data_IF_410699784334
#
_entry.id   IF_410699784334
#
_cell.length_a   1.000
_cell.length_b   1.000
_cell.length_c   1.000
_cell.angle_alpha   90.00
_cell.angle_beta   90.00
_cell.angle_gamma   90.00
#
_symmetry.space_group_name_H-M   'P 1'
#
loop_
_entity.id
_entity.type
_entity.pdbx_description
1 polymer ?
#
# COMPACT_ATOMS: atom_id res chain seq x y z
N UNK A 1 6.24 2.74 21.02
CA UNK A 1 5.02 3.68 20.93
C UNK A 1 5.64 4.22 18.98
N UNK A 2 3.80 4.23 18.33
CA UNK A 2 4.04 4.29 17.07
C UNK A 2 4.54 5.19 16.63
N UNK A 3 5.85 5.32 15.20
CA UNK A 3 5.97 6.22 14.08
C UNK A 3 4.27 6.37 13.33
N UNK A 4 3.34 7.24 13.28
CA UNK A 4 2.23 7.51 12.85
C UNK A 4 2.21 7.22 11.62
N UNK A 5 3.18 7.26 10.77
CA UNK A 5 3.46 7.37 9.81
C UNK A 5 3.63 5.91 8.95
N UNK A 6 3.48 5.34 9.98
CA UNK A 6 3.58 3.47 9.46
C UNK A 6 2.26 2.82 9.86
N UNK A 7 1.25 3.73 10.56
CA UNK A 7 -0.18 2.88 11.04
C UNK A 7 -1.17 3.49 9.60
N UNK A 8 -0.80 4.13 8.75
CA UNK A 8 -1.79 4.40 8.11
C UNK A 8 -1.55 4.14 6.40
N UNK A 9 -1.21 3.06 6.69
CA UNK A 9 -0.61 1.98 5.24
C UNK A 9 -1.54 1.24 4.68
N UNK A 10 -2.19 0.36 6.26
CA UNK A 10 -2.98 -0.86 5.66
C UNK A 10 -4.55 -0.74 6.17
N UNK A 11 -5.51 -0.25 6.41
CA UNK A 11 -6.27 0.37 7.01
C UNK A 11 -7.58 0.25 6.13
N UNK A 12 -8.29 -0.71 6.29
CA UNK A 12 -9.90 -0.48 6.14
C UNK A 12 -10.68 -2.05 6.37
N UNK A 13 -11.27 -2.58 6.98
CA UNK A 13 -12.32 -3.50 7.80
C UNK A 13 -13.14 -3.33 8.67
N UNK A 14 -14.34 -3.27 9.30
CA UNK A 14 -15.61 -4.21 8.74
C UNK A 14 -17.15 -3.56 9.43
N UNK A 15 -18.27 -3.91 8.55
CA UNK A 15 -18.77 -5.03 9.18
C UNK A 15 -20.78 -4.80 8.34
N UNK A 16 -20.75 -5.77 7.40
CA UNK A 16 -22.65 -5.75 7.61
C UNK A 16 -22.32 -7.43 7.01
N UNK A 17 -22.72 -8.70 7.70
CA UNK A 17 -23.25 -9.97 7.41
C UNK A 17 -24.71 -10.34 8.34
N UNK A 18 -25.54 -9.96 7.44
CA UNK A 18 -26.56 -10.68 8.61
C UNK A 18 -27.71 -10.88 6.96
N UNK A 19 -28.43 -12.25 6.96
CA UNK A 19 -29.83 -12.13 6.51
C UNK A 19 -29.66 -12.13 4.57
N UNK A 20 -29.57 -13.78 4.21
CA UNK A 20 -30.42 -14.24 3.67
C UNK A 20 -29.91 -16.23 3.55
N UNK A 21 -29.36 -17.06 3.84
CA UNK A 21 -29.76 -18.14 4.09
C UNK A 21 -31.20 -18.97 3.60
N UNK A 22 -31.63 -18.85 2.49
CA UNK A 22 -32.89 -20.22 2.30
C UNK A 22 -33.14 -19.71 0.39
N UNK A 23 -33.05 -20.91 0.02
CA UNK A 23 -33.27 -21.14 -1.45
C UNK A 23 -32.75 -21.58 -2.35
N UNK A 24 -32.56 -22.91 -2.58
CA UNK A 24 -32.64 -23.29 -4.34
C UNK A 24 -30.99 -24.30 -4.71
N UNK A 25 -31.16 -25.73 -5.10
CA UNK A 25 -29.88 -26.36 -5.69
C UNK A 25 -30.29 -25.91 -7.13
N UNK A 26 -29.60 -25.61 -7.84
CA UNK A 26 -29.25 -25.76 -9.38
C UNK A 26 -28.00 -26.35 -9.45
N UNK A 27 -27.69 -27.34 -10.37
CA UNK A 27 -26.38 -27.43 -11.11
C UNK A 27 -25.53 -26.51 -11.61
N UNK A 28 -23.91 -26.85 -11.72
CA UNK A 28 -23.23 -26.63 -12.87
C UNK A 28 -22.57 -25.28 -13.30
N UNK A 29 -21.76 -25.05 -12.20
CA UNK A 29 -20.97 -23.94 -12.05
C UNK A 29 -19.50 -24.10 -12.37
N UNK A 30 -18.88 -23.95 -13.17
CA UNK A 30 -17.62 -24.38 -13.85
C UNK A 30 -17.06 -23.56 -12.26
N UNK A 31 -16.62 -24.27 -11.40
CA UNK A 31 -15.73 -24.05 -10.44
C UNK A 31 -14.14 -23.10 -10.50
N UNK A 32 -14.49 -21.59 -10.87
CA UNK A 32 -13.63 -20.51 -11.64
C UNK A 32 -12.56 -20.23 -10.05
N UNK A 33 -13.12 -20.69 -9.18
CA UNK A 33 -11.94 -20.48 -7.96
C UNK A 33 -10.54 -20.47 -9.03
N UNK A 34 -9.35 -18.76 -8.27
CA UNK A 34 -8.42 -19.13 -8.75
C UNK A 34 -7.37 -20.27 -8.57
N UNK A 35 -6.71 -21.06 -8.94
CA UNK A 35 -5.41 -21.77 -8.66
C UNK A 35 -5.04 -21.51 -6.99
N UNK A 36 -4.82 -22.66 -6.05
CA UNK A 36 -4.32 -22.30 -4.86
C UNK A 36 -3.31 -21.58 -4.73
N UNK A 37 -3.36 -20.64 -3.90
CA UNK A 37 -2.40 -20.13 -3.42
C UNK A 37 -1.27 -20.17 -3.43
N UNK A 38 -0.03 -20.11 -3.37
CA UNK A 38 1.51 -20.40 -3.66
C UNK A 38 1.88 -20.12 -2.24
N UNK A 39 2.80 -20.77 -1.60
CA UNK A 39 3.63 -20.97 -0.28
C UNK A 39 4.95 -20.48 -0.47
N UNK A 40 5.83 -19.91 -0.37
CA UNK A 40 6.84 -20.34 -0.80
C UNK A 40 8.21 -20.11 0.56
N UNK A 41 9.16 -20.78 0.94
CA UNK A 41 10.44 -20.13 1.90
C UNK A 41 11.49 -19.57 1.06
N UNK A 42 12.13 -19.11 1.71
CA UNK A 42 13.79 -18.25 1.32
C UNK A 42 14.36 -17.63 2.04
N UNK A 43 15.76 -17.24 2.06
CA UNK A 43 16.31 -16.52 2.88
C UNK A 43 16.92 -15.05 2.09
N UNK A 44 17.26 -13.72 2.30
CA UNK A 44 17.65 -12.90 2.24
C UNK A 44 18.49 -12.36 2.84
N UNK A 45 19.71 -11.46 2.79
CA UNK A 45 20.87 -11.06 3.50
C UNK A 45 21.11 -9.41 3.23
N UNK A 46 22.13 -8.62 4.17
CA UNK A 46 22.33 -7.10 4.24
C UNK A 46 23.46 -7.36 4.96
N UNK A 47 24.25 -6.95 4.25
CA UNK A 47 25.62 -5.97 4.81
C UNK A 47 25.06 -4.96 5.69
N UNK A 48 25.20 -5.02 7.04
CA UNK A 48 25.12 -3.63 8.13
C UNK A 48 26.37 -3.65 9.36
N UNK A 49 27.02 -3.05 9.59
CA UNK A 49 27.77 -2.78 10.46
C UNK A 49 28.88 -3.48 10.28
N UNK A 50 29.47 -3.71 9.60
CA UNK A 50 30.34 -4.86 9.17
C UNK A 50 29.67 -6.32 9.53
N UNK A 51 29.19 -6.79 9.27
CA UNK A 51 28.58 -7.81 9.53
C UNK A 51 27.15 -8.27 8.12
N UNK A 52 26.89 -9.41 7.94
CA UNK A 52 26.33 -10.06 7.30
C UNK A 52 24.53 -9.93 7.88
N UNK A 53 23.82 -9.58 7.77
CA UNK A 53 22.31 -9.94 8.49
C UNK A 53 21.28 -10.84 7.83
N UNK A 54 21.31 -12.21 7.74
CA UNK A 54 20.09 -12.80 7.44
C UNK A 54 18.67 -12.47 7.59
N UNK A 55 17.67 -12.75 7.03
CA UNK A 55 16.45 -12.62 6.99
C UNK A 55 15.91 -14.15 6.20
N UNK A 56 14.59 -14.58 6.92
CA UNK A 56 14.05 -15.60 6.63
C UNK A 56 12.71 -14.79 5.84
N UNK A 57 12.81 -15.05 4.95
CA UNK A 57 11.38 -15.04 3.28
C UNK A 57 10.54 -15.50 3.29
N UNK A 58 9.50 -15.02 3.29
CA UNK A 58 8.01 -16.31 3.41
C UNK A 58 7.38 -14.94 2.29
N UNK A 59 6.88 -15.72 0.97
CA UNK A 59 5.79 -15.27 -0.06
C UNK A 59 4.49 -16.09 -0.05
N UNK A 60 3.39 -15.52 0.35
CA UNK A 60 2.48 -16.08 0.12
C UNK A 60 1.40 -15.49 -1.10
N UNK A 61 1.46 -16.02 -2.17
CA UNK A 61 1.44 -15.80 -3.73
C UNK A 61 0.03 -15.97 -4.10
N UNK A 62 -1.04 -14.65 -4.33
CA UNK A 62 -2.58 -14.71 -4.93
C UNK A 62 -3.37 -15.38 -3.88
N UNK A 63 -3.40 -14.94 -2.01
CA UNK A 63 -3.98 -15.01 -1.19
C UNK A 63 -5.29 -14.01 -0.82
N UNK A 64 -6.44 -13.95 -0.75
CA UNK A 64 -7.00 -12.59 -0.40
C UNK A 64 -6.55 -12.24 0.88
N UNK A 65 -7.10 -11.17 1.77
CA UNK A 65 -6.61 -10.49 2.72
C UNK A 65 -6.99 -11.89 4.14
N UNK A 66 -8.36 -12.43 3.73
CA UNK A 66 -8.88 -13.08 5.11
C UNK A 66 -8.04 -14.62 4.99
N UNK A 67 -7.65 -15.08 3.23
CA UNK A 67 -7.03 -16.15 3.59
C UNK A 67 -5.32 -15.95 4.17
N UNK A 68 -4.42 -14.68 4.16
CA UNK A 68 -3.48 -14.73 4.60
C UNK A 68 -4.05 -14.33 6.37
N UNK A 69 -4.89 -13.80 6.86
CA UNK A 69 -4.83 -13.66 8.36
C UNK A 69 -5.16 -14.87 8.81
N UNK A 70 -5.86 -16.08 7.94
CA UNK A 70 -5.67 -17.30 8.47
C UNK A 70 -4.50 -18.06 8.77
N UNK A 71 -4.10 -17.67 7.88
CA UNK A 71 -2.52 -18.02 7.95
C UNK A 71 -1.44 -17.41 9.08
N UNK A 72 -1.86 -16.09 9.31
CA UNK A 72 -1.00 -15.59 10.34
C UNK A 72 -1.58 -16.02 11.40
N UNK A 73 -2.96 -16.15 11.86
CA UNK A 73 -3.49 -17.06 13.11
C UNK A 73 -2.76 -18.06 13.22
N UNK A 74 -2.53 -19.39 12.35
CA UNK A 74 -2.29 -20.87 12.27
C UNK A 74 -0.83 -20.90 12.37
N UNK A 75 -0.14 -19.75 12.11
CA UNK A 75 1.32 -20.11 12.68
C UNK A 75 2.20 -18.84 13.57
N UNK A 76 1.52 -18.29 14.29
CA UNK A 76 1.87 -17.42 15.12
C UNK A 76 2.82 -17.69 16.29
N UNK A 77 2.28 -18.91 17.00
CA UNK A 77 2.81 -19.56 17.83
C UNK A 77 4.30 -20.14 17.06
N UNK A 78 4.77 -20.53 16.45
CA UNK A 78 5.78 -21.25 15.61
C UNK A 78 6.96 -19.79 15.13
N UNK A 79 6.11 -18.79 14.65
CA UNK A 79 6.89 -17.32 14.28
C UNK A 79 6.26 -16.00 14.29
N UNK A 80 6.96 -15.85 15.88
CA UNK A 80 6.24 -14.61 16.79
C UNK A 80 6.20 -13.02 16.10
N UNK A 81 6.99 -13.59 15.02
CA UNK A 81 6.61 -11.78 13.93
C UNK A 81 5.33 -11.71 13.23
N UNK A 82 4.73 -12.77 12.98
CA UNK A 82 3.36 -12.71 12.40
C UNK A 82 2.24 -11.57 13.30
N UNK A 83 2.42 -11.74 14.24
CA UNK A 83 2.25 -11.02 15.66
C UNK A 83 2.01 -9.54 15.08
N UNK A 84 3.02 -8.94 14.87
CA UNK A 84 3.05 -7.38 14.20
C UNK A 84 2.04 -7.27 12.90
N UNK A 85 2.35 -8.14 12.09
CA UNK A 85 1.19 -8.28 11.23
C UNK A 85 -0.41 -8.51 11.04
N UNK A 86 -0.69 -9.35 12.17
CA UNK A 86 -1.83 -9.46 12.96
C UNK A 86 -2.62 -8.01 13.52
N UNK A 87 -1.33 -7.30 14.28
CA UNK A 87 -1.85 -6.29 14.98
C UNK A 87 -1.99 -4.92 13.52
N UNK A 88 -1.11 -4.99 12.51
CA UNK A 88 -1.35 -4.10 11.28
C UNK A 88 -2.18 -4.30 10.63
N UNK A 89 -3.53 -5.25 10.35
CA UNK A 89 -4.27 -6.14 9.20
C UNK A 89 -5.29 -6.10 10.38
N UNK A 90 -5.33 -6.80 11.73
CA UNK A 90 -6.20 -6.71 12.62
C UNK A 90 -6.11 -5.46 14.00
N UNK A 91 -6.35 -4.20 14.05
CA UNK A 91 -6.22 -3.49 14.45
C UNK A 91 -7.14 -3.34 15.40
N UNK A 92 -6.74 -3.07 16.92
CA UNK A 92 -7.82 -2.64 17.78
C UNK A 92 -8.34 -1.08 17.68
N UNK A 93 -9.59 -0.95 17.26
CA UNK A 93 -9.50 0.18 16.92
C UNK A 93 -10.22 0.94 17.87
N UNK A 94 -9.98 2.49 17.86
CA UNK A 94 -10.87 3.31 18.22
C UNK A 94 -12.07 3.68 17.17
N UNK A 95 -12.91 4.35 16.97
CA UNK A 95 -13.33 4.69 15.98
C UNK A 95 -13.84 6.11 16.27
N UNK A 96 -13.83 7.09 15.27
CA UNK A 96 -13.65 6.69 13.74
C UNK A 96 -12.13 6.64 13.32
N UNK A 97 -11.83 5.78 12.24
CA UNK A 97 -10.42 6.15 11.57
C UNK A 97 -10.25 6.29 10.44
N UNK A 98 -9.43 7.01 9.37
CA UNK A 98 -9.11 7.61 7.86
C UNK A 98 -9.98 6.83 7.10
N UNK A 99 -9.72 4.71 7.56
CA UNK A 99 -9.92 4.09 6.27
C UNK A 99 -11.60 4.72 6.24
N UNK A 100 -12.22 4.88 7.24
CA UNK A 100 -13.98 5.76 7.10
C UNK A 100 -14.44 6.47 6.27
N UNK A 101 -13.62 7.33 6.24
CA UNK A 101 -13.21 9.25 5.35
C UNK A 101 -12.83 8.35 3.77
N UNK A 102 -12.46 7.47 3.44
CA UNK A 102 -11.78 7.06 2.22
C UNK A 102 -12.81 7.44 0.72
N UNK A 103 -13.07 8.39 -0.34
CA UNK A 103 -13.72 8.01 -1.32
C UNK A 103 -13.81 6.67 -1.90
N UNK A 104 -14.90 6.23 -2.16
CA UNK A 104 -14.46 4.95 -3.46
C UNK A 104 -15.09 3.85 -2.19
N UNK A 105 -15.37 2.70 -2.91
CA UNK A 105 -15.32 1.50 -2.29
C UNK A 105 -13.62 1.11 -2.01
N UNK A 106 -13.13 0.44 -1.25
CA UNK A 106 -11.99 -0.43 -0.91
C UNK A 106 -12.36 -2.01 -1.63
N UNK A 107 -11.76 -2.40 -2.54
CA UNK A 107 -11.80 -3.45 -2.81
C UNK A 107 -10.27 -4.73 -2.33
N UNK A 108 -9.57 -4.27 -1.52
CA UNK A 108 -8.36 -4.87 -1.36
C UNK A 108 -8.65 -6.17 -0.53
N UNK A 109 -9.37 -6.08 -0.10
CA UNK A 109 -9.51 -7.41 1.10
C UNK A 109 -10.04 -8.38 -0.07
N UNK A 110 -10.78 -8.53 -1.44
CA UNK A 110 -11.26 -9.31 -2.33
C UNK A 110 -10.04 -8.99 -3.75
N UNK A 111 -8.94 -9.05 -3.66
CA UNK A 111 -8.29 -9.04 -4.59
C UNK A 111 -7.18 -9.84 -4.09
N UNK A 112 -6.69 -11.13 -5.26
CA UNK A 112 -5.14 -11.95 -4.94
C UNK A 112 -4.23 -10.74 -4.80
N UNK A 113 -3.89 -11.18 -3.79
CA UNK A 113 -2.90 -10.11 -2.80
C UNK A 113 -1.58 -11.18 -2.83
N UNK A 114 -0.41 -10.97 -2.95
CA UNK A 114 1.01 -12.01 -2.89
C UNK A 114 1.34 -11.13 -1.66
N UNK A 115 2.11 -11.59 -0.72
CA UNK A 115 2.23 -11.01 0.67
C UNK A 115 4.48 -11.33 1.03
N UNK A 116 4.80 -10.43 1.02
CA UNK A 116 6.02 -10.81 1.26
C UNK A 116 6.40 -10.40 2.69
N UNK A 117 7.31 -11.31 3.19
CA UNK A 117 7.19 -11.61 4.70
C UNK A 117 8.81 -11.44 5.12
N UNK A 118 9.49 -10.71 5.50
CA UNK A 118 10.56 -10.87 6.42
C UNK A 118 10.77 -10.79 7.75
N UNK A 119 11.41 -11.98 8.15
CA UNK A 119 11.71 -11.82 9.32
C UNK A 119 12.98 -12.31 9.61
N UNK A 120 13.93 -12.00 10.77
CA UNK A 120 14.93 -12.79 11.50
C UNK A 120 14.87 -14.06 11.40
N UNK A 121 16.04 -14.79 11.48
CA UNK A 121 16.32 -15.86 11.17
C UNK A 121 15.77 -17.27 11.96
N UNK A 122 15.27 -16.86 13.00
CA UNK A 122 14.48 -16.94 14.65
C UNK A 122 12.67 -16.81 14.28
N UNK A 123 12.71 -16.22 13.52
CA UNK A 123 11.09 -15.85 13.22
C UNK A 123 10.30 -15.02 14.48
N UNK A 124 11.39 -14.26 15.38
CA UNK A 124 10.63 -13.63 16.51
C UNK A 124 10.41 -12.04 16.17
N UNK A 125 11.09 -11.49 15.40
CA UNK A 125 10.58 -10.64 14.75
C UNK A 125 10.49 -10.00 13.34
N UNK A 126 10.29 -9.30 12.99
CA UNK A 126 9.49 -9.04 11.48
C UNK A 126 10.70 -7.72 11.49
N UNK A 127 11.16 -7.94 10.11
CA UNK A 127 12.41 -7.33 9.27
C UNK A 127 11.38 -6.00 8.71
N UNK A 128 10.41 -6.98 7.51
CA UNK A 128 9.79 -5.85 6.79
C UNK A 128 8.09 -6.55 6.13
N UNK A 129 7.77 -6.30 5.45
CA UNK A 129 6.51 -6.84 4.74
C UNK A 129 6.50 -5.91 3.41
N UNK A 130 5.97 -6.66 2.77
CA UNK A 130 5.56 -6.07 1.00
C UNK A 130 4.29 -6.73 0.88
N UNK A 131 3.41 -5.90 -0.09
CA UNK A 131 2.46 -6.26 -1.04
C UNK A 131 2.17 -5.93 -2.34
N UNK A 132 1.53 -7.40 -2.94
CA UNK A 132 1.57 -6.92 -4.36
C UNK A 132 -0.03 -7.56 -4.68
N UNK A 133 -0.72 -7.16 -5.82
CA UNK A 133 -1.75 -7.21 -6.60
C UNK A 133 -1.69 -7.45 -8.27
N UNK A 134 -2.24 -7.96 -8.84
CA UNK A 134 -2.05 -8.27 -10.42
C UNK A 134 -3.37 -7.43 -10.73
N UNK A 135 -3.33 -6.53 -12.23
CA UNK A 135 -4.07 -6.42 -13.54
C UNK A 135 -3.59 -6.78 -14.29
N UNK A 136 -4.45 -6.36 -15.35
CA UNK A 136 -3.98 -6.62 -16.44
C UNK A 136 -4.26 -4.84 -17.22
N UNK A 137 -3.10 -4.64 -17.97
CA UNK A 137 -2.44 -3.35 -18.25
C UNK A 137 -2.01 -3.17 -19.84
N UNK A 138 -2.29 -2.27 -20.58
CA UNK A 138 -1.69 -2.33 -22.01
C UNK A 138 -0.61 -1.82 -22.36
N UNK A 139 0.54 -1.72 -20.81
CA UNK A 139 1.70 -1.37 -20.56
C UNK A 139 2.00 0.56 -21.39
N UNK A 140 1.24 0.94 -21.36
CA UNK A 140 0.63 2.38 -22.25
C UNK A 140 1.15 3.14 -20.66
N UNK A 141 2.28 3.99 -20.51
CA UNK A 141 2.15 5.07 -18.97
C UNK A 141 0.81 5.81 -19.29
N UNK A 142 0.41 6.36 -20.09
CA UNK A 142 -0.63 6.79 -20.08
C UNK A 142 -2.18 6.89 -19.97
N UNK A 143 -2.27 5.49 -19.98
CA UNK A 143 -3.37 4.40 -19.28
C UNK A 143 -3.23 3.45 -18.19
N UNK A 144 -2.59 4.29 -17.33
CA UNK A 144 -2.12 3.60 -16.04
C UNK A 144 -3.26 3.55 -14.73
N UNK A 145 -3.58 2.84 -13.99
CA UNK A 145 -4.70 3.55 -13.58
C UNK A 145 -4.28 4.85 -12.44
N UNK A 146 -5.48 5.34 -11.94
CA UNK A 146 -4.96 6.53 -11.30
C UNK A 146 -4.91 6.53 -9.79
N UNK A 147 -3.46 6.09 -9.74
CA UNK A 147 -3.21 5.94 -8.39
C UNK A 147 -3.74 4.76 -7.37
N UNK A 148 -3.18 5.15 -6.39
CA UNK A 148 -3.56 3.35 -5.57
C UNK A 148 -4.81 2.85 -5.33
N UNK A 149 -5.62 3.81 -4.89
CA UNK A 149 -7.00 2.93 -4.87
C UNK A 149 -7.69 2.92 -6.10
N UNK A 150 -7.46 3.09 -7.14
CA UNK A 150 -7.92 3.05 -8.91
C UNK A 150 -7.25 1.49 -9.14
N UNK A 151 -6.13 1.30 -9.08
CA UNK A 151 -5.33 -0.25 -9.31
C UNK A 151 -6.14 -1.01 -8.02
N UNK A 152 -6.08 -0.99 -7.30
CA UNK A 152 -6.95 -1.39 -6.41
C UNK A 152 -8.28 -2.42 -6.83
N UNK A 153 -8.96 -0.93 -7.61
CA UNK A 153 -9.98 -1.20 -8.02
C UNK A 153 -10.57 -2.11 -9.49
N UNK A 154 -9.43 -1.56 -9.91
CA UNK A 154 -9.26 -2.27 -11.17
C UNK A 154 -8.60 -3.64 -11.33
N UNK A 155 -7.64 -4.18 -10.21
CA UNK A 155 -7.70 -5.72 -10.12
C UNK A 155 -8.61 -6.24 -9.79
N UNK A 156 -9.97 -5.68 -8.82
CA UNK A 156 -10.87 -6.33 -8.67
C UNK A 156 -11.47 -6.31 -9.91
N UNK A 157 -12.00 -5.64 -10.64
CA UNK A 157 -12.75 -5.63 -12.01
C UNK A 157 -12.09 -6.34 -12.77
N UNK A 158 -10.91 -6.68 -13.37
CA UNK A 158 -9.92 -7.40 -13.94
C UNK A 158 -10.30 -9.13 -13.74
N UNK A 159 -10.33 -9.33 -12.19
CA UNK A 159 -10.16 -10.88 -11.60
C UNK A 159 -11.47 -11.37 -11.29
N UNK A 160 -12.65 -10.26 -10.84
CA UNK A 160 -13.64 -11.16 -10.51
C UNK A 160 -15.07 -10.59 -11.85
N UNK A 161 -15.23 -9.57 -12.45
CA UNK A 161 -16.12 -9.17 -13.24
C UNK A 161 -15.71 -9.13 -15.07
N UNK A 162 -14.33 -8.62 -15.33
CA UNK A 162 -14.21 -9.21 -17.26
C UNK A 162 -13.24 -10.29 -16.80
N UNK A 163 -12.58 -11.37 -16.23
CA UNK A 163 -12.00 -12.39 -16.07
C UNK A 163 -10.97 -11.88 -16.96
N UNK A 164 -9.80 -11.55 -16.74
CA UNK A 164 -8.90 -10.44 -17.59
C UNK A 164 -7.75 -11.28 -16.81
N UNK A 165 -7.08 -12.12 -17.99
CA UNK A 165 -5.28 -12.79 -17.40
C UNK A 165 -4.86 -11.15 -17.44
N UNK A 166 -3.97 -11.50 -15.67
CA UNK A 166 -3.19 -10.43 -15.24
C UNK A 166 -1.81 -10.51 -16.61
N UNK A 167 -1.54 -9.30 -16.53
CA UNK A 167 -0.05 -8.93 -17.34
C UNK A 167 1.20 -8.26 -16.16
N UNK A 168 0.50 -7.89 -15.57
CA UNK A 168 1.43 -6.07 -14.78
C UNK A 168 1.18 -6.94 -13.59
N UNK A 169 2.45 -6.66 -12.57
CA UNK A 169 2.24 -6.83 -11.02
C UNK A 169 2.03 -5.21 -10.75
N UNK A 170 1.28 -4.57 -9.65
CA UNK A 170 1.46 -3.56 -8.93
C UNK A 170 1.89 -3.54 -7.47
N UNK A 171 2.88 -2.99 -7.13
CA UNK A 171 3.42 -3.21 -5.74
C UNK A 171 2.11 -1.83 -5.01
N UNK A 172 1.47 -2.43 -3.85
CA UNK A 172 0.37 -1.89 -3.03
C UNK A 172 1.31 -1.07 -2.51
N UNK A 173 2.21 -1.81 -1.26
CA UNK A 173 2.81 -1.53 0.20
C UNK A 173 3.87 -2.19 0.18
N UNK A 174 5.09 -1.13 1.06
CA UNK A 174 6.26 -1.91 1.62
C UNK A 174 6.31 -1.03 2.87
N UNK A 175 6.80 -2.01 4.05
CA UNK A 175 7.25 -1.62 4.95
C UNK A 175 8.21 -2.10 5.64
N UNK A 176 9.49 -1.29 6.35
CA UNK A 176 10.56 -1.90 6.79
C UNK A 176 10.06 -1.32 8.43
N UNK A 177 9.73 -2.08 8.86
CA UNK A 177 10.49 -1.84 11.33
C UNK A 177 11.83 -1.27 11.23
N UNK A 178 11.17 0.23 11.97
CA UNK A 178 12.39 1.02 12.31
C UNK A 178 13.80 0.82 12.64
N UNK A 179 13.74 -0.61 13.36
CA UNK A 179 14.85 -1.15 13.98
C UNK A 179 15.95 -1.91 12.88
N UNK A 180 15.25 -1.78 11.52
CA UNK A 180 15.79 -2.70 10.37
C UNK A 180 15.74 -1.67 9.87
N UNK A 181 15.23 -0.12 9.75
CA UNK A 181 15.61 0.64 8.41
C UNK A 181 17.50 0.95 7.92
N UNK A 182 17.51 1.58 6.82
CA UNK A 182 18.96 1.92 6.26
C UNK A 182 19.41 0.92 6.14
N UNK A 183 19.64 -0.41 6.64
CA UNK A 183 20.09 -1.71 5.36
C UNK A 183 20.63 -2.22 4.56
N UNK A 184 19.20 -1.60 3.79
CA UNK A 184 18.87 -1.97 2.63
C UNK A 184 17.63 -3.19 2.41
N UNK A 185 17.14 -3.53 3.03
CA UNK A 185 16.03 -4.44 3.45
C UNK A 185 14.74 -3.72 2.38
N UNK A 186 14.77 -2.56 2.19
CA UNK A 186 13.38 -2.23 1.45
C UNK A 186 14.00 -2.61 -0.33
N UNK A 187 15.17 -2.25 -0.57
CA UNK A 187 15.60 -2.72 -1.47
C UNK A 187 15.20 -4.52 -2.26
N UNK A 188 15.47 -5.32 -1.18
CA UNK A 188 15.15 -6.45 -0.93
C UNK A 188 14.21 -7.04 -1.36
N UNK A 189 12.87 -6.41 -0.49
CA UNK A 189 11.45 -6.76 -1.10
C UNK A 189 11.11 -5.93 -2.18
N UNK A 190 11.70 -4.90 -2.77
CA UNK A 190 11.71 -4.64 -3.96
C UNK A 190 12.07 -5.83 -4.85
N UNK A 191 12.97 -6.25 -5.01
CA UNK A 191 13.57 -7.52 -5.51
C UNK A 191 12.81 -8.68 -5.56
N UNK A 192 12.30 -9.03 -4.01
CA UNK A 192 10.80 -9.91 -4.52
C UNK A 192 9.84 -9.75 -5.48
N UNK A 193 9.44 -8.62 -5.15
CA UNK A 193 8.62 -8.09 -5.92
C UNK A 193 8.80 -8.55 -7.32
N UNK A 194 9.84 -7.87 -7.76
CA UNK A 194 10.46 -8.46 -9.24
C UNK A 194 10.78 -10.16 -9.72
N UNK A 195 10.51 -10.81 -8.15
CA UNK A 195 10.88 -11.75 -8.68
C UNK A 195 9.41 -12.85 -8.92
N UNK A 196 8.96 -12.49 -7.96
CA UNK A 196 7.43 -12.94 -7.92
C UNK A 196 6.75 -11.88 -9.34
N UNK A 197 7.22 -11.39 -10.25
CA UNK A 197 6.95 -10.91 -11.28
C UNK A 197 7.72 -11.66 -12.87
N UNK A 198 8.90 -11.82 -12.35
CA UNK A 198 9.88 -12.48 -13.18
C UNK A 198 8.94 -14.10 -13.50
N UNK A 199 8.50 -14.89 -11.74
CA UNK A 199 8.43 -15.82 -11.94
C UNK A 199 6.63 -16.61 -12.80
N UNK A 200 5.62 -15.42 -12.96
CA UNK A 200 4.98 -15.36 -13.31
C UNK A 200 4.48 -14.95 -14.71
N UNK A 201 5.55 -14.43 -15.18
CA UNK A 201 5.61 -14.16 -16.16
C UNK A 201 4.89 -12.74 -16.70
N UNK A 202 4.85 -11.90 -16.21
CA UNK A 202 4.14 -10.32 -16.28
C UNK A 202 5.62 -10.00 -17.07
N UNK A 203 4.74 -9.07 -17.64
CA UNK A 203 5.42 -8.11 -18.78
C UNK A 203 5.90 -6.75 -17.52
N UNK A 204 5.48 -6.36 -16.37
CA UNK A 204 5.51 -5.35 -16.08
C UNK A 204 5.79 -5.29 -14.37
N UNK A 205 6.42 -4.57 -13.61
CA UNK A 205 5.81 -3.87 -12.12
C UNK A 205 5.99 -3.12 -12.36
N UNK A 206 5.05 -2.06 -11.80
CA UNK A 206 4.32 -0.91 -11.36
C UNK A 206 4.16 -0.71 -10.39
N UNK A 207 4.65 0.57 -9.71
CA UNK A 207 4.17 1.09 -8.28
C UNK A 207 3.52 2.37 -7.88
N UNK A 208 2.63 3.13 -8.12
CA UNK A 208 2.47 3.81 -7.10
C UNK A 208 2.83 4.45 -6.17
N UNK A 209 3.91 5.17 -6.13
CA UNK A 209 4.67 5.90 -4.79
C UNK A 209 4.18 6.62 -4.21
N UNK A 210 3.96 6.58 -2.81
CA UNK A 210 3.01 7.82 -1.78
C UNK A 210 4.99 8.87 -1.22
N UNK A 211 5.00 9.47 -2.29
CA UNK A 211 6.67 10.25 -1.52
C UNK A 211 6.23 10.61 -0.30
N UNK A 212 7.15 10.37 0.64
CA UNK A 212 7.15 10.78 1.90
C UNK A 212 7.90 12.21 2.04
N UNK A 213 9.03 12.49 1.41
CA UNK A 213 9.39 14.19 1.79
C UNK A 213 8.51 15.04 1.11
N UNK A 214 7.32 14.65 0.25
CA UNK A 214 5.94 15.64 0.01
C UNK A 214 5.34 16.39 1.28
N UNK A 215 5.69 15.43 2.53
CA UNK A 215 5.15 15.57 3.80
C UNK A 215 5.53 16.57 4.51
N UNK A 216 6.76 17.02 4.05
CA UNK A 216 7.54 18.31 4.63
C UNK A 216 7.12 19.91 4.50
N UNK A 217 7.01 20.38 5.80
CA UNK A 217 5.99 21.49 5.34
C UNK A 217 6.56 22.34 4.45
N UNK A 218 7.55 22.46 3.33
CA UNK A 218 8.17 23.17 2.09
C UNK A 218 7.36 22.50 1.05
N UNK A 219 7.12 21.01 0.91
CA UNK A 219 6.78 20.69 -0.05
C UNK A 219 5.37 20.41 -0.13
N UNK A 220 4.63 20.88 1.21
CA UNK A 220 3.08 20.63 1.37
C UNK A 220 2.29 20.78 0.39
N UNK A 221 2.55 22.39 0.12
CA UNK A 221 1.04 22.94 -0.96
C UNK A 221 2.17 22.79 -2.53
N UNK A 222 3.54 22.40 -2.54
CA UNK A 222 3.85 22.34 -4.04
C UNK A 222 2.69 21.46 -5.18
N UNK A 223 2.79 21.62 -6.36
CA UNK A 223 2.06 20.95 -7.42
C UNK A 223 2.57 19.49 -7.18
N UNK A 224 2.45 18.42 -7.22
CA UNK A 224 2.82 17.01 -7.01
C UNK A 224 3.83 16.94 -8.52
N UNK A 225 3.45 17.22 -9.74
CA UNK A 225 4.56 17.34 -10.67
C UNK A 225 5.67 17.91 -10.32
N UNK A 226 6.06 19.33 -10.02
CA UNK A 226 6.87 19.96 -9.31
C UNK A 226 7.56 19.20 -8.50
N UNK A 227 7.13 18.97 -7.67
CA UNK A 227 7.87 18.09 -6.22
C UNK A 227 8.41 16.70 -6.77
N UNK A 228 7.73 15.69 -7.69
CA UNK A 228 8.08 15.12 -7.99
C UNK A 228 9.70 14.82 -9.21
N UNK A 229 9.72 15.95 -10.01
CA UNK A 229 10.85 16.38 -10.67
C UNK A 229 11.89 16.94 -9.93
N UNK A 230 11.74 17.38 -8.70
CA UNK A 230 12.97 18.07 -7.50
C UNK A 230 14.47 16.78 -7.74
N UNK A 231 15.11 17.22 -7.77
CA UNK A 231 16.73 17.01 -8.05
C UNK A 231 17.21 17.72 -6.95
N UNK A 232 18.14 16.97 -5.90
CA UNK A 232 19.40 17.32 -4.72
C UNK A 232 20.66 17.86 -6.03
N UNK A 233 21.69 17.58 -5.53
CA UNK A 233 22.56 18.97 -6.24
C UNK A 233 23.64 17.60 -7.67
N UNK A 234 23.33 16.39 -6.37
CA UNK A 234 23.91 15.26 -7.16
C UNK A 234 23.19 14.60 -8.48
N UNK A 235 22.15 15.48 -8.90
CA UNK A 235 21.17 15.22 -9.88
C UNK A 235 20.20 14.01 -9.09
N UNK A 236 20.20 13.90 -8.33
CA UNK A 236 19.35 12.32 -8.03
C UNK A 236 17.94 13.30 -7.45
N UNK A 237 16.67 12.74 -7.53
CA UNK A 237 15.34 13.04 -7.22
C UNK A 237 16.05 13.16 -5.66
N UNK A 238 14.78 14.13 -4.86
CA UNK A 238 14.90 14.76 -3.95
C UNK A 238 14.43 13.76 -2.91
N UNK A 239 13.13 13.29 -3.42
CA UNK A 239 12.70 12.64 -2.73
C UNK A 239 13.03 11.26 -2.55
N UNK A 240 13.30 10.40 -1.36
CA UNK A 240 14.18 9.14 -1.00
C UNK A 240 13.66 7.96 -1.34
N UNK A 241 12.26 8.20 -2.08
CA UNK A 241 11.74 6.71 -2.25
C UNK A 241 11.78 6.81 -3.63
N UNK A 242 11.58 7.87 -4.30
CA UNK A 242 11.79 7.75 -5.79
C UNK A 242 13.19 7.55 -6.47
N UNK A 243 14.07 7.68 -5.16
CA UNK A 243 15.70 7.72 -5.62
C UNK A 243 15.53 6.49 -5.47
N UNK A 244 15.29 6.02 -4.47
CA UNK A 244 15.64 4.56 -4.33
C UNK A 244 14.74 3.44 -5.49
N UNK A 245 13.64 3.38 -6.25
CA UNK A 245 13.04 2.65 -7.02
C UNK A 245 13.58 2.86 -8.45
N UNK A 246 14.31 4.44 -8.85
CA UNK A 246 15.12 4.82 -9.86
C UNK A 246 16.86 4.30 -9.55
N UNK A 247 17.35 4.40 -8.36
CA UNK A 247 18.67 3.20 -8.24
C UNK A 247 18.73 1.86 -8.97
N UNK A 248 17.28 1.59 -8.20
CA UNK A 248 17.09 -0.29 -8.88
C UNK A 248 16.29 -0.24 -9.95
N UNK A 249 16.78 0.79 -10.64
CA UNK A 249 16.04 0.55 -12.14
C UNK A 249 14.69 0.85 -12.95
N UNK A 250 13.71 1.39 -11.98
CA UNK A 250 12.97 2.22 -12.45
C UNK A 250 12.69 3.21 -13.38
N UNK A 251 11.74 3.51 -13.75
CA UNK A 251 11.36 4.37 -14.42
C UNK A 251 10.55 5.48 -13.86
N UNK A 252 10.34 6.76 -13.97
CA UNK A 252 9.11 7.47 -13.67
C UNK A 252 8.18 7.18 -14.80
N UNK A 253 7.08 7.13 -14.67
CA UNK A 253 5.88 6.42 -15.66
C UNK A 253 4.80 7.67 -15.72
N UNK A 254 4.86 8.27 -14.47
CA UNK A 254 3.80 9.56 -14.55
C UNK A 254 3.24 10.10 -13.11
N UNK A 255 2.33 10.80 -13.03
CA UNK A 255 1.68 10.77 -11.46
C UNK A 255 0.28 10.87 -11.61
N UNK A 256 -0.42 10.53 -10.38
CA UNK A 256 -1.74 10.98 -9.82
C UNK A 256 -1.79 12.00 -8.83
N UNK A 257 -2.90 12.80 -9.30
CA UNK A 257 -3.43 13.71 -7.95
C UNK A 257 -3.73 13.18 -7.34
N UNK A 258 -4.94 11.89 -7.25
CA UNK A 258 -5.95 11.64 -6.48
C UNK A 258 -5.70 9.92 -6.52
N UNK A 259 -4.64 9.58 -6.08
CA UNK A 259 -4.41 8.41 -5.76
C UNK A 259 -4.81 7.75 -4.57
N UNK A 260 -5.14 8.77 -3.02
CA UNK A 260 -5.68 8.24 -1.53
C UNK A 260 -6.23 10.11 -1.35
N UNK A 261 -7.65 9.32 -1.91
CA UNK A 261 -8.62 10.24 -1.49
C UNK A 261 -9.44 10.14 -0.07
N UNK A 262 -9.37 11.00 0.96
CA UNK A 262 -10.49 11.00 2.06
C UNK A 262 -11.64 12.54 2.30
N UNK A 263 -13.04 11.84 2.28
CA UNK A 263 -13.81 13.32 2.61
C UNK A 263 -14.51 13.40 3.99
N UNK A 264 -14.63 13.85 4.62
CA UNK A 264 -15.07 13.98 5.98
C UNK A 264 -15.88 15.21 6.45
N UNK A 265 -16.73 14.80 7.33
CA UNK A 265 -17.87 16.02 7.87
C UNK A 265 -16.44 17.06 8.38
N UNK A 266 -17.30 18.62 8.22
CA UNK A 266 -16.03 19.54 9.11
C UNK A 266 -15.94 19.32 10.83
N UNK A 267 -16.88 18.27 11.38
CA UNK A 267 -16.93 17.98 12.53
C UNK A 267 -16.23 16.71 12.81
N UNK A 268 -15.91 16.24 12.28
CA UNK A 268 -14.90 15.00 12.03
C UNK A 268 -13.65 15.26 11.82
N UNK A 269 -13.17 16.92 10.52
CA UNK A 269 -12.44 17.02 10.36
C UNK A 269 -11.43 17.40 11.79
N UNK A 270 -12.59 18.58 12.33
CA UNK A 270 -12.09 18.94 14.03
C UNK A 270 -11.29 17.75 15.25
N UNK A 271 -12.20 16.95 14.53
CA UNK A 271 -12.05 15.62 15.59
C UNK A 271 -10.54 15.04 15.24
N UNK A 272 -10.27 14.71 14.20
CA UNK A 272 -9.87 13.57 13.25
C UNK A 272 -8.41 14.29 13.04
N UNK A 273 -8.32 15.52 12.33
CA UNK A 273 -6.88 15.98 11.69
C UNK A 273 -6.93 17.24 12.51
N UNK A 274 -7.39 18.50 12.59
CA UNK A 274 -7.03 19.70 13.27
C UNK A 274 -8.06 20.20 14.10
N UNK A 275 -7.76 20.51 15.62
CA UNK A 275 -8.24 21.35 16.52
C UNK A 275 -9.02 22.78 16.21
N UNK A 276 -7.50 23.45 14.94
CA UNK A 276 -7.60 24.97 14.84
C UNK A 276 -8.44 25.11 14.30
N UNK A 277 -9.33 26.45 14.44
CA UNK A 277 -10.73 26.50 13.49
C UNK A 277 -10.55 27.25 12.00
N UNK A 278 -10.53 26.51 11.14
CA UNK A 278 -10.90 27.28 9.83
C UNK A 278 -11.97 28.33 9.10
N UNK A 279 -11.18 29.43 8.92
CA UNK A 279 -11.97 30.82 8.97
C UNK A 279 -12.90 30.90 7.67
N UNK A 280 -12.20 30.38 6.45
CA UNK A 280 -12.61 30.85 4.56
C UNK A 280 -12.11 29.52 4.78
N UNK A 281 -13.43 29.32 3.24
CA UNK A 281 -12.95 27.94 2.37
C UNK A 281 -11.56 28.50 1.43
N UNK A 282 -11.10 27.10 1.21
CA UNK A 282 -9.88 26.96 0.31
C UNK A 282 -9.29 25.92 0.86
N UNK A 283 -7.94 25.84 0.08
CA UNK A 283 -7.34 24.66 0.72
C UNK A 283 -6.16 25.46 2.53
N UNK A 284 -5.98 24.89 3.15
CA UNK A 284 -5.22 25.14 4.14
C UNK A 284 -4.65 23.63 4.78
N UNK A 285 -3.42 24.41 4.80
CA UNK A 285 -2.19 23.71 5.14
C UNK A 285 -2.13 23.27 6.90
N UNK A 286 -2.40 22.07 6.86
CA UNK A 286 -2.19 21.18 8.51
C UNK A 286 -1.54 20.35 8.98
N UNK A 287 -0.70 20.28 10.33
CA UNK A 287 -0.02 18.89 10.47
C UNK A 287 -0.97 18.12 11.44
N UNK A 288 -0.82 17.36 10.56
CA UNK A 288 -1.57 15.76 11.15
C UNK A 288 -0.57 15.38 12.07
N UNK A 289 -0.97 14.35 12.98
CA UNK A 289 -0.46 13.55 14.11
C UNK A 289 0.88 12.94 14.22
N UNK A 290 0.74 12.55 12.26
CA UNK A 290 2.28 12.10 11.94
C UNK A 290 2.93 12.39 11.95
N UNK A 291 3.22 14.44 12.17
CA UNK A 291 4.01 15.07 11.83
C UNK A 291 3.93 15.59 10.47
N UNK A 292 3.35 15.14 9.59
CA UNK A 292 3.11 15.04 8.23
C UNK A 292 2.27 16.24 7.95
N UNK A 293 3.19 17.03 6.97
CA UNK A 293 2.31 18.54 6.35
C UNK A 293 1.07 18.33 5.50
N UNK A 294 0.06 18.45 5.57
CA UNK A 294 -1.22 18.24 4.45
C UNK A 294 -1.99 19.63 4.30
N UNK A 295 -2.12 19.75 2.82
CA UNK A 295 -2.54 20.57 1.93
C UNK A 295 -4.50 19.98 1.95
N UNK A 296 -5.17 20.32 3.27
CA UNK A 296 -6.60 20.11 3.07
C UNK A 296 -7.11 20.72 2.06
N UNK A 297 -8.03 21.05 1.59
CA UNK A 297 -9.28 21.83 0.97
C UNK A 297 -11.01 21.54 1.67
N UNK A 298 -11.22 22.49 2.39
CA UNK A 298 -11.66 23.04 3.26
C UNK A 298 -13.13 23.72 2.88
N UNK A 299 -14.45 23.20 2.76
CA UNK A 299 -15.99 24.26 2.50
C UNK A 299 -16.57 24.32 3.74
N UNK A 300 -16.32 25.66 4.45
CA UNK A 300 -16.99 25.95 5.12
C UNK A 300 -18.73 26.24 4.43
N UNK A 301 -19.19 26.25 3.82
CA UNK A 301 -20.39 26.57 3.05
C UNK A 301 -21.19 24.97 3.35
N UNK A 302 -20.24 24.10 2.78
CA UNK A 302 -21.06 22.61 2.20
C UNK A 302 -20.40 22.07 3.21
N UNK A 303 -20.01 22.14 4.44
CA UNK A 303 -19.25 21.90 6.29
C UNK A 303 -18.37 20.52 5.42
N UNK A 304 -17.47 20.41 4.70
CA UNK A 304 -16.85 19.27 4.75
C UNK A 304 -15.15 19.52 4.33
N UNK A 305 -14.35 18.76 5.08
CA UNK A 305 -12.95 18.67 4.17
C UNK A 305 -12.35 17.19 3.70
N UNK A 306 -11.80 17.74 2.62
CA UNK A 306 -11.25 16.97 1.37
C UNK A 306 -9.57 16.96 1.54
N UNK A 307 -8.96 15.83 1.52
CA UNK A 307 -7.84 15.27 1.67
C UNK A 307 -7.43 14.07 0.36
N UNK A 308 -6.82 15.09 -0.41
CA UNK A 308 -6.17 14.55 -1.80
C UNK A 308 -4.78 14.35 -1.53
N UNK A 309 -4.14 12.61 -1.75
CA UNK A 309 -2.92 12.94 -1.57
C UNK A 309 -2.67 11.88 -3.55
N UNK A 310 -1.61 12.51 -3.69
CA UNK A 310 -0.93 12.06 -5.00
C UNK A 310 0.07 10.99 -5.35
N UNK A 311 0.21 10.31 -5.82
CA UNK A 311 1.02 9.39 -6.52
C UNK A 311 2.33 9.29 -7.38
N UNK A 312 3.51 9.00 -7.46
CA UNK A 312 3.95 8.86 -8.54
C UNK A 312 4.82 7.33 -8.95
N UNK A 313 3.59 7.39 -10.43
CA UNK A 313 4.30 5.93 -10.55
C UNK A 313 5.65 5.81 -11.40
N UNK A 314 5.88 4.96 -10.57
CA UNK A 314 7.05 3.93 -11.60
C UNK A 314 7.12 2.75 -11.92
N UNK A 315 8.19 2.22 -13.21
CA UNK A 315 7.69 0.66 -13.51
C UNK A 315 9.24 0.55 -13.69
N UNK A 316 9.16 -0.92 -12.74
CA UNK A 316 10.07 -1.65 -13.12
C UNK A 316 10.42 -2.30 -14.46
N UNK A 317 11.70 -2.60 -14.71
CA UNK A 317 12.01 -3.93 -15.26
C UNK A 317 12.25 -5.30 -14.84
N UNK A 318 11.47 -6.11 -15.36
CA UNK A 318 11.40 -7.82 -14.74
C UNK A 318 12.12 -8.17 -15.72
#
# INVERSE_FOLDING_TARGET
MLDPATILMALGVALVALLLLRGGCCAGACDSRPAPGRITRSTSSVEADGATIKADVLVLEGHELQDFLEYLESNRAAMPALNRLLDMYKPSRKFPDMSHFRLGPNMFEKIPLDWIIFSNADGGSLIGHGVTTRLHWDLNPGHRPDGWQDAVRVSYQNSHVDLKEPNSLVGLFICIEESSRKHGWAGNLIGEMKAIGRRNKMAALIIPLRPPTRYQKEYAEMPMAEFAALKREDGQYKDHWIRLHVRLGAKVIGISSTSHQHAMSLKDYYTMISPAPVIRSGYTLVQQRDGGWYNVYVDLEREFALINQGCVWVQHPL
#
